data_IF_894394377087
#
_entry.id   IF_894394377087
#
_cell.length_a   1.000
_cell.length_b   1.000
_cell.length_c   1.000
_cell.angle_alpha   90.00
_cell.angle_beta   90.00
_cell.angle_gamma   90.00
#
_symmetry.space_group_name_H-M   'P 1'
#
loop_
_entity.id
_entity.type
_entity.pdbx_description
1 polymer ?
#
# COMPACT_ATOMS: atom_id res chain seq x y z
N UNK A 1 14.25 31.92 8.03
CA UNK A 1 14.55 30.46 7.18
C UNK A 1 14.31 31.20 5.92
N UNK A 2 15.00 31.26 5.16
CA UNK A 2 15.09 31.67 3.80
C UNK A 2 13.83 31.27 2.77
N UNK A 3 13.58 31.89 1.45
CA UNK A 3 12.28 31.57 0.91
C UNK A 3 12.52 30.26 -0.21
N UNK A 4 14.19 29.86 -0.42
CA UNK A 4 14.91 29.02 -0.83
C UNK A 4 14.88 27.61 -0.56
N UNK A 5 15.04 27.65 0.61
CA UNK A 5 14.43 26.56 1.40
C UNK A 5 13.01 26.27 1.34
N UNK A 6 12.05 26.90 2.18
CA UNK A 6 10.75 27.03 2.07
C UNK A 6 10.05 25.90 0.63
N UNK A 7 11.19 26.63 -0.30
CA UNK A 7 10.46 25.70 -2.01
C UNK A 7 10.93 24.63 -2.14
N UNK A 8 12.31 24.09 -1.38
CA UNK A 8 12.78 22.95 -1.78
C UNK A 8 12.24 22.10 -0.62
N UNK A 9 11.45 22.57 0.47
CA UNK A 9 10.90 21.42 1.67
C UNK A 9 9.80 20.82 0.63
N UNK A 10 8.68 22.23 0.03
CA UNK A 10 7.72 22.07 -0.64
C UNK A 10 8.10 20.98 -1.97
N UNK A 11 9.08 21.35 -2.80
CA UNK A 11 8.62 20.99 -3.85
C UNK A 11 9.15 19.31 -3.51
N UNK A 12 9.97 19.03 -2.30
CA UNK A 12 10.40 17.58 -1.50
C UNK A 12 8.83 16.73 -1.64
N UNK A 13 8.52 17.79 -0.63
CA UNK A 13 7.00 16.72 -0.37
C UNK A 13 5.91 16.46 -0.98
N UNK A 14 5.66 17.47 -2.23
CA UNK A 14 4.75 17.41 -3.48
C UNK A 14 5.69 15.66 -4.11
N UNK A 15 6.77 15.48 -4.44
CA UNK A 15 7.20 14.58 -5.36
C UNK A 15 6.70 13.09 -4.63
N UNK A 16 7.08 13.25 -2.98
CA UNK A 16 6.38 12.09 -2.53
C UNK A 16 5.05 11.64 -2.59
N UNK A 17 3.96 12.65 -2.31
CA UNK A 17 2.46 12.82 -2.52
C UNK A 17 2.40 12.21 -3.68
N UNK A 18 3.18 13.19 -5.10
CA UNK A 18 3.10 12.41 -6.10
C UNK A 18 3.35 11.13 -7.09
N UNK A 19 4.48 10.62 -6.58
CA UNK A 19 4.60 9.36 -6.37
C UNK A 19 3.95 8.09 -5.55
N UNK A 20 3.74 8.45 -4.35
CA UNK A 20 3.41 7.25 -3.18
C UNK A 20 1.87 7.51 -3.35
N UNK A 21 1.36 8.26 -3.90
CA UNK A 21 -0.24 8.56 -3.81
C UNK A 21 -0.67 8.74 -5.47
N UNK A 22 -0.65 9.92 -5.80
CA UNK A 22 -0.87 10.37 -7.08
C UNK A 22 -1.20 9.25 -8.16
N UNK A 23 0.09 8.93 -8.43
CA UNK A 23 0.09 7.82 -9.39
C UNK A 23 -0.34 6.61 -9.25
N UNK A 24 -0.22 6.45 -8.06
CA UNK A 24 -0.52 5.12 -7.64
C UNK A 24 -2.19 4.93 -8.06
N UNK A 25 -2.87 6.14 -7.33
CA UNK A 25 -4.40 6.35 -7.69
C UNK A 25 -4.39 5.86 -9.40
N UNK A 26 -4.07 6.86 -10.06
CA UNK A 26 -4.04 6.84 -11.28
C UNK A 26 -3.18 5.72 -11.98
N UNK A 27 -2.73 4.58 -11.37
CA UNK A 27 -2.71 3.52 -12.03
C UNK A 27 -3.50 1.90 -11.88
N UNK A 28 -4.22 2.41 -10.60
CA UNK A 28 -5.26 1.73 -9.68
C UNK A 28 -6.34 1.85 -11.01
N UNK A 29 -6.62 3.23 -11.29
CA UNK A 29 -7.97 3.35 -11.96
C UNK A 29 -7.55 2.92 -13.33
N UNK A 30 -6.89 3.05 -13.99
CA UNK A 30 -6.36 2.54 -15.30
C UNK A 30 -6.81 0.91 -15.08
N UNK A 31 -5.49 0.17 -14.50
CA UNK A 31 -6.14 -1.06 -14.45
C UNK A 31 -7.21 -1.75 -14.11
N UNK A 32 -8.08 -1.01 -13.43
CA UNK A 32 -9.66 -1.09 -13.38
C UNK A 32 -10.52 -1.54 -14.55
N UNK A 33 -9.77 -0.09 -15.04
CA UNK A 33 -11.08 -0.36 -16.95
C UNK A 33 -10.50 -1.27 -17.62
N UNK A 34 -8.87 -1.68 -17.26
CA UNK A 34 -8.43 -2.75 -18.42
C UNK A 34 -9.07 -4.41 -17.74
N UNK A 35 -9.23 -4.61 -16.31
CA UNK A 35 -9.59 -5.76 -15.76
C UNK A 35 -10.85 -6.18 -15.84
N UNK A 36 -11.68 -4.87 -16.06
CA UNK A 36 -13.56 -4.74 -16.31
C UNK A 36 -13.62 -5.32 -17.56
N UNK A 37 -12.62 -4.91 -18.59
CA UNK A 37 -12.74 -5.38 -20.06
C UNK A 37 -12.77 -7.21 -20.11
N UNK A 38 -11.37 -7.34 -19.19
CA UNK A 38 -11.20 -8.95 -19.02
C UNK A 38 -11.83 -9.43 -18.66
N UNK A 39 -12.97 -9.13 -17.84
CA UNK A 39 -14.10 -9.76 -16.96
C UNK A 39 -13.56 -10.08 -15.77
N UNK A 40 -12.84 -9.54 -14.81
CA UNK A 40 -12.12 -9.25 -13.60
C UNK A 40 -10.78 -9.42 -13.15
N UNK A 41 -10.10 -9.44 -11.87
CA UNK A 41 -9.14 -9.65 -11.66
C UNK A 41 -8.54 -9.39 -10.12
N UNK A 42 -7.33 -9.37 -9.81
CA UNK A 42 -6.53 -8.64 -8.77
C UNK A 42 -6.08 -7.83 -8.90
N UNK A 43 -6.04 -6.44 -8.12
CA UNK A 43 -5.32 -5.38 -8.36
C UNK A 43 -4.08 -5.80 -6.48
N UNK A 44 -3.12 -5.45 -6.56
CA UNK A 44 -2.28 -5.44 -5.26
C UNK A 44 -1.48 -4.47 -5.28
N UNK A 45 -1.50 -3.20 -4.29
CA UNK A 45 -1.29 -1.60 -3.96
C UNK A 45 0.01 -2.09 -2.66
N UNK A 46 0.94 -1.44 -3.21
CA UNK A 46 2.16 -1.59 -2.37
C UNK A 46 2.23 -0.33 -0.81
N UNK A 47 1.68 -0.43 0.02
CA UNK A 47 1.67 0.22 0.94
C UNK A 47 2.45 0.24 1.83
N UNK A 48 2.36 0.64 3.21
CA UNK A 48 3.28 0.27 3.86
C UNK A 48 3.03 0.00 6.09
N UNK A 49 3.63 0.03 6.80
CA UNK A 49 3.38 -0.06 7.91
C UNK A 49 2.98 0.98 9.06
N UNK A 50 3.56 1.97 8.37
CA UNK A 50 3.82 3.65 8.37
C UNK A 50 3.03 4.12 8.33
N UNK A 51 1.42 3.52 7.46
CA UNK A 51 0.20 3.98 7.35
C UNK A 51 -0.60 3.81 8.66
N UNK A 52 -0.36 2.54 9.33
CA UNK A 52 -1.26 2.46 10.71
C UNK A 52 -0.31 2.70 11.43
N UNK A 53 0.93 2.99 11.60
CA UNK A 53 2.04 3.38 13.05
C UNK A 53 2.61 4.52 12.29
N UNK A 54 2.16 6.05 11.92
CA UNK A 54 2.98 6.82 11.77
C UNK A 54 4.21 7.56 12.42
N UNK A 55 5.17 7.41 12.00
CA UNK A 55 6.43 7.47 12.78
C UNK A 55 6.13 9.34 12.14
N UNK A 56 6.62 9.99 13.73
CA UNK A 56 7.23 11.86 13.41
C UNK A 56 7.83 11.92 12.42
N UNK A 57 9.32 11.40 12.30
CA UNK A 57 9.62 11.87 11.19
C UNK A 57 9.82 11.55 9.71
N UNK A 58 8.91 11.15 9.09
CA UNK A 58 8.20 10.84 8.18
C UNK A 58 6.95 10.82 7.84
N UNK A 59 6.26 12.24 8.27
CA UNK A 59 4.39 12.35 8.54
C UNK A 59 4.35 12.32 6.60
N UNK A 60 4.79 12.97 6.28
CA UNK A 60 4.34 13.28 4.51
C UNK A 60 4.26 11.51 3.66
N UNK A 61 5.06 11.10 4.27
CA UNK A 61 5.59 9.85 3.78
C UNK A 61 4.60 8.59 4.24
N UNK A 62 4.56 8.92 5.96
CA UNK A 62 2.76 8.46 6.58
C UNK A 62 1.23 8.43 5.88
N UNK A 63 1.06 10.02 5.40
CA UNK A 63 0.12 9.82 4.71
C UNK A 63 0.09 9.97 3.83
N UNK A 64 0.67 9.41 2.61
CA UNK A 64 0.64 8.92 1.37
C UNK A 64 0.24 7.37 1.55
N UNK A 65 1.28 6.96 2.46
CA UNK A 65 0.76 5.05 2.34
C UNK A 65 -0.49 5.16 3.01
N UNK A 66 -0.89 5.73 4.03
CA UNK A 66 -2.33 5.58 4.41
C UNK A 66 -3.61 6.00 3.83
N UNK A 67 -2.91 6.71 2.99
CA UNK A 67 -4.02 7.55 1.12
C UNK A 67 -3.86 6.20 0.80
N UNK A 68 -2.61 5.26 0.28
CA UNK A 68 -3.36 4.11 -0.36
C UNK A 68 -3.71 3.17 0.09
N UNK A 69 -3.75 3.00 1.47
CA UNK A 69 -4.82 1.68 2.36
C UNK A 69 -5.98 2.23 2.25
N UNK A 70 -6.56 3.61 2.54
CA UNK A 70 -7.97 4.02 2.33
C UNK A 70 -8.79 4.16 1.31
N UNK A 71 -7.50 4.22 0.35
CA UNK A 71 -8.09 4.07 -1.44
C UNK A 71 -8.19 2.74 -1.50
N UNK A 72 -7.51 1.92 -0.96
CA UNK A 72 -7.85 0.24 -1.52
C UNK A 72 -8.84 -0.32 -0.72
N UNK A 73 -9.15 0.48 0.29
CA UNK A 73 -10.49 -0.02 1.39
C UNK A 73 -11.54 0.33 0.67
N UNK A 74 -11.47 1.89 -0.09
CA UNK A 74 -13.04 2.50 -0.35
C UNK A 74 -13.36 1.54 -1.75
N UNK A 75 -12.46 1.31 -1.92
CA UNK A 75 -13.03 -0.14 -3.68
C UNK A 75 -13.16 -1.47 -3.42
N UNK A 76 -13.67 -1.69 -2.42
CA UNK A 76 -14.17 -3.44 -2.05
C UNK A 76 -15.07 -3.62 -2.61
N UNK A 77 -16.57 -2.97 -3.13
CA UNK A 77 -17.49 -2.88 -3.84
C UNK A 77 -16.91 -3.57 -5.45
N UNK A 78 -16.10 -3.46 -5.77
CA UNK A 78 -15.69 -3.45 -6.96
C UNK A 78 -15.48 -5.22 -7.08
N UNK A 79 -15.35 -5.38 -6.14
CA UNK A 79 -15.40 -7.23 -5.90
C UNK A 79 -17.13 -7.93 -6.52
N UNK A 80 -17.95 -7.08 -5.97
CA UNK A 80 -19.39 -6.99 -6.07
C UNK A 80 -19.91 -6.98 -8.04
N UNK A 81 -19.51 -5.49 -8.28
CA UNK A 81 -20.01 -5.00 -9.35
C UNK A 81 -19.26 -5.63 -10.83
N UNK A 82 -17.70 -6.12 -10.51
CA UNK A 82 -17.12 -5.84 -11.62
C UNK A 82 -15.64 -7.12 -11.81
N UNK A 83 -16.05 -8.06 -10.48
CA UNK A 83 -15.12 -9.09 -10.09
C UNK A 83 -13.85 -8.59 -10.06
N UNK A 84 -13.45 -7.67 -9.21
CA UNK A 84 -12.37 -7.01 -9.74
C UNK A 84 -11.71 -6.82 -7.52
N UNK A 85 -11.23 -7.91 -6.96
CA UNK A 85 -10.53 -7.45 -5.89
C UNK A 85 -9.38 -6.62 -6.35
N UNK A 86 -9.31 -5.73 -4.84
CA UNK A 86 -8.20 -4.30 -4.86
C UNK A 86 -8.00 -4.59 -3.46
N UNK A 87 -6.61 -5.32 -3.10
CA UNK A 87 -5.53 -5.02 -1.52
C UNK A 87 -4.50 -4.78 -1.71
N UNK A 88 -4.11 -4.66 -0.66
CA UNK A 88 -2.69 -3.59 -0.05
C UNK A 88 -2.14 -5.33 0.81
N UNK A 89 -0.66 -5.19 0.69
CA UNK A 89 0.53 -5.44 1.32
C UNK A 89 1.20 -4.07 2.00
N UNK A 90 1.33 -4.20 3.33
CA UNK A 90 1.95 -3.03 4.31
C UNK A 90 3.62 -3.78 4.64
N UNK A 91 4.53 -3.30 3.83
CA UNK A 91 5.64 -4.21 4.74
C UNK A 91 6.13 -2.91 5.67
N UNK A 92 6.83 -3.86 6.60
CA UNK A 92 8.25 -3.16 7.38
C UNK A 92 9.05 -2.27 6.52
N UNK A 93 10.48 -2.43 7.47
CA UNK A 93 11.94 -1.74 6.79
C UNK A 93 12.27 -3.16 5.86
N UNK A 94 11.97 -3.30 4.91
CA UNK A 94 12.34 -4.23 3.97
C UNK A 94 13.77 -3.98 3.20
N UNK A 95 14.78 -5.31 3.46
CA UNK A 95 16.08 -4.89 3.20
C UNK A 95 16.28 -5.76 1.83
N UNK A 96 16.80 -5.50 0.76
CA UNK A 96 17.07 -6.31 -0.18
C UNK A 96 18.73 -7.02 -0.31
N UNK A 97 19.54 -6.07 0.46
CA UNK A 97 20.74 -7.00 0.52
C UNK A 97 21.38 -6.37 1.56
N UNK A 98 21.17 -6.88 3.03
CA UNK A 98 21.72 -6.66 3.91
C UNK A 98 21.38 -7.97 5.21
N UNK A 99 22.02 -8.47 5.82
CA UNK A 99 21.91 -9.02 6.97
C UNK A 99 21.99 -8.27 8.25
N UNK A 100 21.24 -7.19 8.41
CA UNK A 100 20.25 -6.40 9.33
C UNK A 100 19.40 -7.49 10.28
N UNK A 101 19.37 -7.38 11.63
CA UNK A 101 18.30 -7.92 12.43
C UNK A 101 17.13 -7.05 12.74
N UNK A 102 16.84 -6.63 11.68
CA UNK A 102 15.98 -5.26 12.00
C UNK A 102 14.99 -5.28 10.74
N UNK A 103 15.23 -6.25 9.81
CA UNK A 103 14.19 -6.18 8.09
C UNK A 103 13.53 -6.98 8.12
N UNK A 104 11.76 -6.59 7.62
CA UNK A 104 11.48 -7.89 6.84
C UNK A 104 12.14 -8.84 6.13
N UNK A 105 11.95 -9.81 5.83
CA UNK A 105 12.51 -10.26 5.09
C UNK A 105 11.36 -10.03 3.19
N UNK A 106 12.42 -9.78 2.32
CA UNK A 106 12.02 -10.05 1.15
C UNK A 106 10.69 -10.88 0.47
N UNK A 107 11.02 -12.31 0.81
CA UNK A 107 9.89 -13.49 0.63
C UNK A 107 8.72 -13.46 1.32
N UNK A 108 8.90 -13.18 2.54
CA UNK A 108 7.61 -12.65 3.67
C UNK A 108 6.79 -11.45 2.31
N UNK A 109 7.58 -10.68 1.62
CA UNK A 109 6.75 -9.66 1.07
C UNK A 109 6.00 -10.22 -0.17
N UNK A 110 6.72 -11.25 -0.91
CA UNK A 110 6.39 -12.19 -2.17
C UNK A 110 5.39 -13.13 -1.35
N UNK A 111 5.23 -13.65 -0.30
CA UNK A 111 4.43 -14.61 0.18
C UNK A 111 3.42 -13.94 0.09
N UNK A 112 3.20 -13.09 1.12
CA UNK A 112 2.09 -11.87 0.82
C UNK A 112 1.18 -11.36 -0.13
N UNK A 113 1.95 -11.14 -1.24
CA UNK A 113 1.46 -11.50 -2.54
C UNK A 113 0.74 -11.97 -3.26
N UNK A 114 1.36 -13.03 -3.38
CA UNK A 114 1.15 -14.79 -3.86
C UNK A 114 -0.39 -14.83 -2.41
N UNK A 115 0.07 -14.72 -1.57
CA UNK A 115 -1.37 -15.39 -0.45
C UNK A 115 -2.56 -14.30 -0.87
N UNK A 116 -2.64 -13.28 -1.33
CA UNK A 116 -3.62 -12.31 -2.07
C UNK A 116 -4.14 -12.84 -3.52
N UNK A 117 -3.55 -13.06 -4.36
CA UNK A 117 -3.91 -13.42 -5.46
C UNK A 117 -4.41 -14.93 -5.02
N UNK A 118 -3.60 -15.99 -4.19
CA UNK A 118 -4.80 -17.36 -3.98
C UNK A 118 -6.27 -17.29 -3.18
N UNK A 119 -5.87 -16.29 -2.41
CA UNK A 119 -7.22 -16.25 -1.78
C UNK A 119 -7.94 -15.19 -1.74
N UNK A 120 -9.37 -15.72 -2.35
CA UNK A 120 -10.51 -15.15 -2.97
C UNK A 120 -11.48 -14.27 -1.86
N UNK A 121 -10.89 -14.47 -0.64
CA UNK A 121 -11.78 -14.25 0.63
C UNK A 121 -11.45 -12.46 0.66
N UNK A 122 -9.87 -12.13 -0.06
CA UNK A 122 -9.34 -11.01 0.73
C UNK A 122 -9.85 -9.69 -0.47
N UNK A 123 -10.77 -8.89 0.01
CA UNK A 123 -11.60 -7.94 -0.69
C UNK A 123 -11.17 -6.39 0.25
N UNK A 124 -10.12 -5.96 -0.43
CA UNK A 124 -10.18 -4.62 0.08
C UNK A 124 -9.15 -4.55 1.86
N UNK A 125 -8.65 -5.64 1.37
CA UNK A 125 -7.87 -6.13 3.03
C UNK A 125 -6.32 -5.51 3.23
N UNK A 126 -5.59 -5.46 3.75
CA UNK A 126 -4.26 -5.04 3.72
C UNK A 126 -3.46 -6.51 4.68
N UNK A 127 -2.46 -7.01 4.35
CA UNK A 127 -1.55 -7.98 4.65
C UNK A 127 -0.37 -7.21 5.28
N UNK A 128 -0.74 -7.06 6.80
CA UNK A 128 0.77 -5.93 7.94
C UNK A 128 2.45 -7.38 7.63
N UNK A 129 3.25 -6.58 7.46
CA UNK A 129 4.47 -7.62 6.98
C UNK A 129 5.43 -6.55 8.38
N UNK A 130 5.02 -7.13 9.39
CA UNK A 130 6.10 -6.65 10.52
C UNK A 130 7.32 -7.46 10.54
N UNK A 131 8.46 -6.97 11.30
CA UNK A 131 9.86 -7.30 11.06
C UNK A 131 9.81 -8.91 12.07
N UNK A 132 8.83 -9.08 12.94
CA UNK A 132 9.16 -10.45 13.52
C UNK A 132 8.45 -11.30 14.03
N UNK A 133 6.88 -10.64 13.41
CA UNK A 133 5.53 -11.79 13.56
C UNK A 133 4.89 -11.72 12.92
N UNK A 134 3.89 -12.70 12.63
CA UNK A 134 2.87 -13.34 11.70
C UNK A 134 2.27 -12.36 11.20
N UNK A 135 2.21 -12.22 9.77
CA UNK A 135 1.46 -11.37 8.94
C UNK A 135 0.37 -10.82 9.62
N UNK A 136 -0.07 -9.88 10.19
CA UNK A 136 -1.55 -9.63 10.45
C UNK A 136 -2.36 -9.21 9.43
N UNK A 137 -3.58 -9.64 8.88
CA UNK A 137 -4.37 -9.19 7.99
C UNK A 137 -5.13 -8.06 8.98
N UNK A 138 -5.30 -7.01 8.27
CA UNK A 138 -6.27 -6.03 8.94
C UNK A 138 -7.08 -5.90 7.53
N UNK A 139 -8.66 -6.96 7.90
CA UNK A 139 -10.04 -6.51 7.46
C UNK A 139 -10.40 -5.58 8.35
N UNK A 140 -11.08 -4.31 7.47
CA UNK A 140 -12.05 -3.39 8.32
C UNK A 140 -13.32 -3.92 9.06
N UNK A 141 -12.67 -4.40 10.34
CA UNK A 141 -13.78 -4.24 11.72
C UNK A 141 -13.50 -3.11 12.93
N UNK A 142 -12.21 -2.13 12.45
CA UNK A 142 -12.35 -1.45 13.18
C UNK A 142 -12.23 0.07 13.04
N UNK A 143 -13.34 0.17 11.62
CA UNK A 143 -13.55 1.68 11.45
C UNK A 143 -15.42 1.49 11.54
#
# INVERSE_FOLDING_TARGET
MNLTNVFKIIDSWIKIIDVNLNVVIKGIQLGIEFLKKRGGGVIINTASLVGFYPLKLFPVYCTSKYGVISFTQSLRDLNNTDKIRVNAVAPGFVVVKSEKSRSTPFDEVVNAFIKIIKDDKLVGDTILIPKENLSQIISKSFL
#
